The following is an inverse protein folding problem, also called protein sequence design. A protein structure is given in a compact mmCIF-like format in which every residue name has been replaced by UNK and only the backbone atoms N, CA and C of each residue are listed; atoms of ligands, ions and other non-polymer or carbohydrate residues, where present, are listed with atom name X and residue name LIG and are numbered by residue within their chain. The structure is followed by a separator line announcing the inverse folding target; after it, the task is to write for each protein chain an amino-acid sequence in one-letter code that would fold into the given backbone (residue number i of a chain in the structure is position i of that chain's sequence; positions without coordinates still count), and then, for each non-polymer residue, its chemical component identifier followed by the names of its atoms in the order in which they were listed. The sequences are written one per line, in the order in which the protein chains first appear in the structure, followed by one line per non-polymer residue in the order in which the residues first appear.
data_IF_027473743140
#
_entry.id   IF_027473743140
#
_cell.length_a   1.000
_cell.length_b   1.000
_cell.length_c   1.000
_cell.angle_alpha   90.00
_cell.angle_beta   90.00
_cell.angle_gamma   90.00
#
_symmetry.space_group_name_H-M   'P 1'
#
loop_
_entity.id
_entity.type
_entity.pdbx_description
1 polymer ?
#
# COMPACT_ATOMS: atom_id res chain seq x y z
N UNK A 1 15.44 -0.85 19.35
CA UNK A 1 14.28 -1.60 19.08
C UNK A 1 13.40 -1.67 18.02
N UNK A 2 13.27 -3.00 17.71
CA UNK A 2 12.34 -2.52 16.29
C UNK A 2 10.70 -2.17 16.89
N UNK A 3 10.26 -1.83 17.81
CA UNK A 3 9.00 -1.85 18.15
C UNK A 3 8.81 -0.98 18.81
N UNK A 4 10.11 0.04 19.20
CA UNK A 4 10.03 1.21 19.92
C UNK A 4 9.37 2.39 18.73
N UNK A 5 9.92 2.42 17.94
CA UNK A 5 9.13 3.32 16.92
C UNK A 5 7.61 3.16 16.66
N UNK A 6 7.04 2.43 17.04
CA UNK A 6 5.46 1.99 16.67
C UNK A 6 4.63 2.94 18.04
N UNK A 7 4.09 4.18 17.73
CA UNK A 7 3.64 4.64 18.32
C UNK A 7 2.28 4.10 19.72
N UNK A 8 1.52 3.72 18.34
CA UNK A 8 0.49 3.05 19.35
C UNK A 8 -0.29 2.28 18.36
N UNK A 9 -0.95 1.15 18.74
CA UNK A 9 -1.43 0.32 18.21
C UNK A 9 -2.97 0.16 18.86
N UNK A 10 -4.39 0.40 18.64
CA UNK A 10 -5.19 -0.47 19.42
C UNK A 10 -6.16 -0.61 17.86
N UNK A 11 -6.45 -1.98 18.00
CA UNK A 11 -7.71 -2.36 17.10
C UNK A 11 -8.56 -1.51 17.38
N UNK A 12 -9.85 -1.40 15.86
CA UNK A 12 -11.15 -1.05 15.94
C UNK A 12 -11.62 -1.25 17.00
N UNK A 13 -12.98 -0.78 17.44
CA UNK A 13 -13.91 -1.27 18.23
C UNK A 13 -14.45 -2.39 18.00
N UNK A 14 -14.22 -2.52 16.67
CA UNK A 14 -15.13 -4.05 16.15
C UNK A 14 -14.11 -4.84 15.89
N UNK A 15 -12.80 -5.09 16.14
CA UNK A 15 -11.66 -5.80 16.58
C UNK A 15 -11.20 -6.29 14.99
N UNK A 16 -11.80 -5.72 13.91
CA UNK A 16 -11.57 -5.97 12.62
C UNK A 16 -10.32 -5.43 11.97
N UNK A 17 -9.62 -4.52 12.33
CA UNK A 17 -8.33 -4.02 11.73
C UNK A 17 -7.47 -3.21 13.09
N UNK A 18 -6.61 -3.27 12.81
CA UNK A 18 -5.07 -2.72 13.25
C UNK A 18 -4.99 -1.66 12.74
N UNK A 19 -4.57 -0.47 13.67
CA UNK A 19 -4.27 0.78 12.88
C UNK A 19 -3.36 1.61 14.14
N UNK A 20 -2.54 2.41 13.23
CA UNK A 20 -1.68 2.92 14.12
C UNK A 20 -0.42 3.68 13.48
N UNK A 21 0.16 4.79 14.05
CA UNK A 21 1.06 5.86 13.57
C UNK A 21 2.49 5.01 14.03
N UNK A 22 3.55 5.46 12.97
CA UNK A 22 4.84 5.58 13.24
C UNK A 22 6.10 6.49 13.06
N UNK A 23 6.32 7.09 13.94
CA UNK A 23 7.29 7.99 14.02
C UNK A 23 8.37 8.24 12.74
N UNK A 24 8.09 8.71 11.68
CA UNK A 24 9.13 8.74 10.48
C UNK A 24 11.10 9.13 11.37
N UNK A 25 10.60 9.70 11.77
CA UNK A 25 12.13 10.06 12.34
C UNK A 25 13.17 8.51 13.26
N UNK A 26 11.71 7.68 13.21
CA UNK A 26 12.60 6.29 14.30
C UNK A 26 12.95 5.03 13.34
N UNK A 27 12.25 5.05 11.98
CA UNK A 27 12.74 4.33 11.21
C UNK A 27 14.02 4.57 10.27
N UNK A 28 14.29 3.62 9.79
CA UNK A 28 15.78 3.56 9.26
C UNK A 28 15.79 3.97 7.63
N UNK A 29 14.75 3.68 7.04
CA UNK A 29 14.70 3.84 5.09
C UNK A 29 13.76 4.81 4.80
N UNK A 30 12.78 4.85 5.90
CA UNK A 30 11.79 5.76 5.67
C UNK A 30 12.28 7.24 5.17
N UNK A 31 11.91 7.82 3.61
CA UNK A 31 11.96 8.68 2.52
C UNK A 31 10.82 9.27 2.60
N UNK A 32 10.39 10.86 3.19
CA UNK A 32 9.67 11.78 2.65
C UNK A 32 10.08 13.19 2.88
N UNK A 33 9.39 13.93 1.95
CA UNK A 33 9.88 15.75 2.34
C UNK A 33 9.40 16.30 4.09
N UNK A 34 8.08 15.24 4.10
CA UNK A 34 7.25 15.39 5.53
C UNK A 34 7.57 14.63 6.50
N UNK A 35 9.29 14.61 6.83
CA UNK A 35 9.40 13.47 7.96
C UNK A 35 9.32 13.94 9.45
N UNK A 36 8.31 14.64 9.42
CA UNK A 36 7.64 15.64 10.98
C UNK A 36 5.96 14.76 10.80
N UNK A 37 5.72 14.07 9.93
CA UNK A 37 4.33 13.82 9.97
C UNK A 37 4.44 12.19 10.11
N UNK A 38 3.30 11.49 11.29
CA UNK A 38 3.03 10.53 11.31
C UNK A 38 2.85 9.67 10.02
N UNK A 39 3.56 8.51 10.39
CA UNK A 39 3.56 7.24 9.32
C UNK A 39 2.07 6.79 9.18
N UNK A 40 0.89 6.84 8.60
CA UNK A 40 -0.52 5.98 9.07
C UNK A 40 -0.33 4.98 7.99
N UNK A 41 -0.31 3.60 9.26
CA UNK A 41 -1.04 2.62 8.81
C UNK A 41 -2.33 2.35 9.09
N UNK A 42 -3.03 1.19 8.15
CA UNK A 42 -4.33 0.89 8.41
C UNK A 42 -4.84 -0.60 8.75
N UNK A 43 -3.93 -1.18 9.27
CA UNK A 43 -4.10 -3.13 8.83
C UNK A 43 -2.66 -3.11 9.39
N UNK A 44 -2.84 -4.52 10.09
CA UNK A 44 -2.11 -5.42 9.90
C UNK A 44 -1.08 -5.74 8.93
N UNK A 45 -1.62 -5.71 7.77
CA UNK A 45 -0.88 -6.48 6.65
C UNK A 45 0.06 -5.59 6.14
N UNK A 46 -0.69 -3.81 6.09
CA UNK A 46 0.04 -2.78 6.28
C UNK A 46 1.36 -2.52 6.88
N UNK A 47 1.12 -2.61 8.24
CA UNK A 47 2.47 -2.69 9.64
C UNK A 47 3.61 -4.13 9.13
N UNK A 48 2.93 -5.17 8.33
CA UNK A 48 4.11 -6.52 8.71
C UNK A 48 4.43 -6.06 6.53
N UNK A 49 4.12 -5.62 5.95
CA UNK A 49 4.93 -4.73 4.88
C UNK A 49 6.37 -3.96 5.09
N UNK A 50 5.24 -2.79 6.31
CA UNK A 50 6.11 -1.82 6.53
C UNK A 50 7.44 -2.23 7.46
N UNK A 51 7.69 -3.74 8.29
CA UNK A 51 8.73 -4.03 8.83
C UNK A 51 9.21 -4.89 8.04
N UNK A 52 8.84 -5.57 7.21
CA UNK A 52 9.73 -6.24 5.76
C UNK A 52 10.70 -5.20 4.95
N UNK A 53 10.29 -3.94 4.81
CA UNK A 53 10.82 -2.83 3.99
C UNK A 53 11.99 -2.39 5.06
N UNK A 54 11.58 -2.14 6.34
CA UNK A 54 12.90 -2.13 7.73
C UNK A 54 14.16 -2.86 7.76
N UNK A 55 13.59 -4.34 7.22
CA UNK A 55 14.62 -5.38 7.60
C UNK A 55 15.18 -6.30 6.50
N UNK A 56 14.34 -5.67 5.36
CA UNK A 56 15.06 -6.41 4.15
C UNK A 56 16.15 -5.57 4.29
N UNK A 57 17.71 -6.35 3.74
CA UNK A 57 18.48 -5.59 3.14
C UNK A 57 18.63 -5.29 1.90
N UNK A 58 17.64 -5.98 0.27
CA UNK A 58 17.95 -5.31 -0.62
C UNK A 58 17.07 -3.77 -0.33
N UNK A 59 16.01 -3.54 0.04
CA UNK A 59 15.07 -2.56 0.10
C UNK A 59 16.17 -1.40 0.78
N UNK A 60 16.18 -0.09 0.21
CA UNK A 60 17.42 0.83 0.86
C UNK A 60 16.40 2.16 1.11
N UNK A 61 15.25 2.59 0.77
CA UNK A 61 14.54 3.30 0.75
C UNK A 61 12.81 3.12 0.45
N UNK A 62 12.12 3.54 1.44
CA UNK A 62 10.50 3.22 1.44
C UNK A 62 9.54 4.44 1.68
N UNK A 63 8.38 5.11 1.04
CA UNK A 63 7.82 6.08 1.21
C UNK A 63 6.33 5.30 1.55
N UNK A 64 5.35 6.13 2.35
CA UNK A 64 4.06 5.56 2.22
C UNK A 64 3.23 6.99 1.37
N UNK A 65 1.94 6.23 0.77
CA UNK A 65 1.63 6.71 0.39
C UNK A 65 2.10 8.04 -0.90
N UNK A 66 3.12 7.92 -1.35
CA UNK A 66 4.14 8.96 -2.17
C UNK A 66 3.36 9.45 -3.06
N UNK A 67 2.79 8.86 -4.01
CA UNK A 67 2.11 9.62 -5.17
C UNK A 67 0.69 9.52 -5.61
N UNK A 68 0.71 10.21 -5.94
CA UNK A 68 -0.75 10.93 -6.68
C UNK A 68 -0.91 10.32 -7.80
N UNK A 69 -2.36 9.11 -8.67
CA UNK A 69 -2.09 8.71 -9.56
C UNK A 69 -3.81 9.17 -10.25
N UNK A 70 -3.64 9.89 -11.37
CA UNK A 70 -5.14 9.67 -12.02
C UNK A 70 -5.75 9.02 -12.62
N UNK A 71 -7.16 8.21 -12.47
CA UNK A 71 -7.07 6.89 -13.04
C UNK A 71 -9.14 7.45 -13.05
N UNK A 72 -9.57 6.74 -14.26
CA UNK A 72 -10.61 6.86 -14.97
C UNK A 72 -11.90 5.52 -14.00
N UNK A 73 -12.44 6.38 -13.07
CA UNK A 73 -13.69 5.31 -12.43
C UNK A 73 -14.81 5.02 -13.40
N UNK A 74 -14.72 3.54 -13.52
CA UNK A 74 -16.17 3.55 -15.06
C UNK A 74 -17.37 3.25 -14.08
N UNK A 75 -17.29 3.00 -12.55
CA UNK A 75 -18.56 3.00 -11.51
C UNK A 75 -19.14 4.11 -11.50
N UNK A 76 -18.57 5.28 -11.40
CA UNK A 76 -18.90 6.68 -10.90
C UNK A 76 -18.94 7.09 -12.45
N UNK A 77 -18.48 6.86 -13.50
CA UNK A 77 -18.14 7.54 -14.73
C UNK A 77 -17.33 8.62 -14.65
N UNK A 78 -16.35 9.17 -13.94
CA UNK A 78 -15.62 9.92 -13.82
C UNK A 78 -14.01 10.13 -13.36
N UNK A 79 -13.11 11.00 -14.00
CA UNK A 79 -11.88 10.67 -12.95
C UNK A 79 -11.83 10.76 -11.29
N UNK A 80 -11.07 10.04 -11.28
CA UNK A 80 -11.08 10.10 -9.47
C UNK A 80 -9.50 10.18 -9.23
N UNK A 81 -8.90 10.35 -8.16
CA UNK A 81 -7.45 10.40 -7.80
C UNK A 81 -7.12 8.53 -7.03
N UNK A 82 -5.98 8.21 -7.19
CA UNK A 82 -5.53 7.00 -6.50
C UNK A 82 -4.42 7.38 -6.10
N UNK A 83 -3.96 6.89 -4.61
CA UNK A 83 -3.23 6.98 -4.01
C UNK A 83 -2.87 5.21 -3.29
N UNK A 84 -1.45 5.26 -3.90
CA UNK A 84 -0.77 3.46 -3.78
C UNK A 84 -0.18 4.11 -2.60
N UNK A 85 -0.21 2.34 -1.66
CA UNK A 85 0.50 2.42 -0.66
C UNK A 85 1.81 2.78 -0.50
N UNK A 86 2.71 2.38 -0.42
CA UNK A 86 3.92 2.34 -0.93
C UNK A 86 4.77 2.53 -2.13
N UNK A 87 5.98 2.87 -2.10
CA UNK A 87 6.85 3.33 -2.93
C UNK A 87 8.52 2.37 -2.71
N UNK A 88 9.03 1.83 -2.73
CA UNK A 88 10.40 0.99 -2.69
C UNK A 88 11.17 0.96 -3.26
N UNK A 89 12.35 1.19 -2.98
CA UNK A 89 13.81 1.13 -3.63
C UNK A 89 14.65 0.62 -3.58
N UNK A 90 14.94 0.36 -4.32
CA UNK A 90 16.65 -1.05 -3.81
C UNK A 90 17.82 -0.26 -3.91
N UNK A 91 19.00 -0.98 -3.64
CA UNK A 91 20.38 -0.31 -3.88
C UNK A 91 20.98 -0.12 -5.35
N UNK A 92 20.15 -0.59 -6.24
CA UNK A 92 20.66 0.02 -7.65
C UNK A 92 19.74 1.01 -8.27
N UNK A 93 18.38 1.57 -7.37
CA UNK A 93 17.81 2.67 -7.72
C UNK A 93 16.57 2.28 -8.70
N UNK A 94 16.21 0.86 -8.19
CA UNK A 94 14.75 0.56 -9.41
C UNK A 94 14.10 0.93 -8.46
N UNK A 95 12.53 1.58 -8.36
CA UNK A 95 11.55 1.16 -7.58
C UNK A 95 10.35 0.77 -8.33
N UNK A 96 9.58 0.71 -7.46
CA UNK A 96 8.20 -0.41 -7.32
C UNK A 96 7.17 0.22 -6.40
N UNK A 97 6.19 0.60 -7.21
CA UNK A 97 5.23 0.84 -6.61
C UNK A 97 4.17 -0.50 -5.93
N UNK A 98 3.35 -0.26 -4.62
CA UNK A 98 3.08 -1.21 -4.38
C UNK A 98 1.88 -0.81 -3.69
N UNK A 99 0.82 -1.54 -3.69
CA UNK A 99 -0.67 -1.38 -3.06
C UNK A 99 -0.39 -3.35 -2.50
N UNK A 100 -1.65 -2.84 -1.17
CA UNK A 100 -1.25 -3.83 0.12
C UNK A 100 -2.87 -4.24 0.02
N UNK A 101 -3.49 -5.44 -0.23
CA UNK A 101 -4.95 -5.48 -0.52
C UNK A 101 -4.69 -7.06 -0.19
N UNK A 102 -5.66 -7.51 1.01
CA UNK A 102 -5.93 -8.83 1.43
C UNK A 102 -6.37 -9.71 0.39
N UNK A 103 -6.00 -11.07 0.64
CA UNK A 103 -5.84 -11.91 -1.06
C UNK A 103 -7.35 -12.10 -1.34
N UNK A 104 -8.25 -12.46 -0.49
CA UNK A 104 -9.67 -12.27 -0.96
C UNK A 104 -10.25 -11.10 -1.98
N UNK A 105 -9.58 -10.27 -1.80
CA UNK A 105 -10.13 -8.85 -2.11
C UNK A 105 -9.03 -8.71 -3.62
N UNK A 106 -7.88 -9.70 -3.96
CA UNK A 106 -7.10 -10.01 -5.14
C UNK A 106 -8.00 -11.05 -6.46
N UNK A 107 -8.78 -11.63 -5.67
CA UNK A 107 -9.77 -12.68 -6.67
C UNK A 107 -10.96 -11.79 -7.43
N UNK A 108 -11.11 -12.29 -8.74
CA UNK A 108 -11.99 -11.99 -9.61
C UNK A 108 -13.31 -12.06 -8.60
N UNK A 109 -14.67 -11.68 -8.24
CA UNK A 109 -15.49 -11.99 -7.69
C UNK A 109 -16.39 -13.14 -8.36
N UNK A 110 -17.11 -14.10 -8.12
CA UNK A 110 -17.97 -14.96 -8.60
C UNK A 110 -19.72 -13.89 -9.08
N UNK A 111 -20.56 -15.01 -9.51
CA UNK A 111 -21.81 -14.89 -9.71
C UNK A 111 -23.01 -14.30 -8.53
N UNK A 112 -22.14 -15.34 -6.96
CA UNK A 112 -22.67 -15.32 -5.64
C UNK A 112 -22.34 -14.22 -4.96
N UNK A 113 -20.94 -13.86 -5.18
CA UNK A 113 -20.30 -12.71 -4.06
C UNK A 113 -21.54 -11.15 -4.16
N UNK A 114 -21.26 -10.76 -3.20
CA UNK A 114 -21.74 -9.67 -2.79
C UNK A 114 -21.64 -8.28 -4.07
N UNK A 115 -22.93 -7.78 -4.02
CA UNK A 115 -22.37 -6.11 -4.67
C UNK A 115 -21.07 -5.56 -4.66
N UNK A 116 -21.09 -5.48 -3.33
CA UNK A 116 -20.13 -4.22 -2.69
C UNK A 116 -18.39 -5.27 -3.42
N UNK A 117 -18.50 -6.67 -3.22
CA UNK A 117 -17.34 -7.54 -3.76
C UNK A 117 -17.12 -6.98 -5.62
N UNK A 118 -18.02 -7.11 -5.89
CA UNK A 118 -18.04 -7.01 -7.60
C UNK A 118 -17.73 -5.26 -7.91
N UNK A 119 -18.27 -4.25 -6.74
CA UNK A 119 -17.95 -3.38 -7.27
C UNK A 119 -16.59 -3.00 -7.02
N UNK A 120 -16.54 -3.53 -5.16
CA UNK A 120 -14.89 -2.97 -5.21
C UNK A 120 -14.02 -3.41 -6.36
N UNK A 121 -13.93 -4.56 -6.74
CA UNK A 121 -13.28 -5.63 -7.89
C UNK A 121 -13.03 -4.41 -8.87
N UNK A 122 -13.79 -3.92 -9.60
CA UNK A 122 -14.16 -3.05 -11.02
C UNK A 122 -13.04 -1.74 -10.50
N UNK A 123 -13.32 -1.40 -9.09
CA UNK A 123 -12.52 -0.28 -9.26
C UNK A 123 -10.89 -0.60 -9.08
N UNK A 124 -10.69 -1.42 -8.28
CA UNK A 124 -9.30 -2.06 -7.97
C UNK A 124 -8.68 -1.66 -9.54
N UNK A 125 -9.52 -2.94 -10.37
CA UNK A 125 -8.94 -2.71 -11.72
C UNK A 125 -8.77 -1.85 -12.61
N UNK A 126 -9.47 -0.96 -12.24
CA UNK A 126 -9.43 0.58 -12.90
C UNK A 126 -8.15 1.87 -12.50
N UNK A 127 -7.98 1.50 -10.81
CA UNK A 127 -6.71 1.82 -9.90
C UNK A 127 -5.80 1.23 -10.70
N UNK A 128 -5.30 -0.37 -10.48
CA UNK A 128 -4.43 -1.25 -10.99
C UNK A 128 -3.95 -1.03 -12.25
N UNK A 129 -5.05 -0.46 -13.19
CA UNK A 129 -4.48 -0.43 -14.51
C UNK A 129 -3.87 1.17 -15.03
N UNK A 130 -4.11 1.94 -14.05
CA UNK A 130 -3.89 3.22 -14.05
C UNK A 130 -2.38 3.21 -13.78
N UNK A 131 -2.02 2.29 -12.29
CA UNK A 131 -0.66 2.47 -11.71
C UNK A 131 -0.02 1.83 -12.63
N UNK A 132 -0.55 0.77 -13.12
CA UNK A 132 1.03 -0.10 -14.32
C UNK A 132 1.11 0.73 -14.67
N UNK A 133 0.12 1.53 -15.83
CA UNK A 133 0.56 2.35 -17.41
C UNK A 133 1.46 3.67 -16.70
N UNK A 134 1.26 3.89 -14.99
CA UNK A 134 1.91 5.13 -14.87
C UNK A 134 3.56 4.81 -14.75
N UNK A 135 3.63 3.38 -13.81
CA UNK A 135 4.53 3.16 -13.60
C UNK A 135 5.64 2.37 -15.11
N UNK A 136 4.98 2.01 -15.38
CA UNK A 136 5.61 1.52 -16.64
C UNK A 136 5.93 2.75 -17.65
N UNK A 137 5.57 3.90 -17.48
CA UNK A 137 6.01 5.18 -18.18
C UNK A 137 6.97 5.45 -17.26
N UNK A 138 7.48 5.34 -16.33
CA UNK A 138 8.71 6.11 -15.50
C UNK A 138 9.85 4.63 -15.19
N UNK A 139 9.49 3.82 -16.00
CA UNK A 139 10.50 2.67 -15.69
C UNK A 139 10.60 2.14 -14.47
N UNK A 140 9.53 2.23 -13.70
CA UNK A 140 8.94 1.90 -12.67
C UNK A 140 8.15 0.33 -12.63
N UNK A 141 7.50 -0.71 -11.53
CA UNK A 141 7.16 -1.80 -11.72
C UNK A 141 5.70 -1.53 -11.14
N UNK A 142 4.58 -1.88 -11.04
CA UNK A 142 3.46 -1.81 -9.68
C UNK A 142 3.17 -3.50 -9.26
N UNK A 143 2.96 -3.49 -8.25
CA UNK A 143 2.64 -5.13 -7.61
C UNK A 143 1.51 -4.90 -6.53
N UNK A 144 0.73 -5.89 -6.68
CA UNK A 144 -0.05 -5.88 -5.45
C UNK A 144 0.37 -7.30 -4.38
N UNK A 145 0.78 -6.30 -3.16
CA UNK A 145 0.80 -7.46 -2.02
C UNK A 145 -0.21 -7.97 -0.98
N UNK A 146 -0.11 -9.36 -0.97
CA UNK A 146 -0.86 -9.75 -0.32
C UNK A 146 -0.75 -10.83 1.16
N UNK A 147 -1.20 -11.11 1.77
CA UNK A 147 -0.46 -12.07 3.06
C UNK A 147 0.43 -13.34 2.18
N UNK A 148 0.48 -13.96 1.18
CA UNK A 148 0.57 -14.75 0.61
C UNK A 148 2.44 -14.40 0.09
N UNK A 149 2.52 -12.89 0.19
CA UNK A 149 4.09 -12.77 -0.07
C UNK A 149 4.82 -12.96 0.80
N UNK A 150 4.28 -12.66 2.09
CA UNK A 150 5.09 -13.27 3.25
C UNK A 150 5.36 -14.82 3.68
N UNK A 151 4.69 -15.59 3.07
CA UNK A 151 4.53 -16.67 3.41
C UNK A 151 5.87 -17.76 3.51
#
# INVERSE_FOLDING_TARGET
MADSYIKHLKPRKNGRYHQGVIDPKQTKKYYSDKMDEPIIYRSGLELQFIQYCENNPTITKWASEPIEIKYFNRLKNKEARYYPDYIIQNASGDKVIVEIKPYNQCQKPDATDSQWLKEAWVMNMDKWKAAKEFAESRGMKFIVVNEKFFE
#
